data_IF_197980712292
#
_entry.id   IF_197980712292
#
_cell.length_a   1.000
_cell.length_b   1.000
_cell.length_c   1.000
_cell.angle_alpha   90.00
_cell.angle_beta   90.00
_cell.angle_gamma   90.00
#
_symmetry.space_group_name_H-M   'P 1'
#
loop_
_entity.id
_entity.type
_entity.pdbx_description
1 polymer ?
#
# COMPACT_ATOMS: atom_id res chain seq x y z
N UNK A 1 7.54 -25.85 17.73
CA UNK A 1 7.31 -25.16 18.05
C UNK A 1 5.91 -24.46 18.33
N UNK A 2 5.31 -24.78 19.39
CA UNK A 2 4.13 -24.44 20.08
C UNK A 2 4.10 -22.40 19.59
N UNK A 3 3.31 -22.28 18.38
CA UNK A 3 2.93 -21.05 17.45
C UNK A 3 1.80 -20.56 19.11
N UNK A 4 2.32 -19.87 20.17
CA UNK A 4 1.78 -19.28 20.79
C UNK A 4 1.64 -17.87 21.04
N UNK A 5 0.47 -17.58 20.54
CA UNK A 5 0.25 -16.42 21.39
C UNK A 5 0.45 -14.94 20.43
N UNK A 6 1.14 -14.76 20.04
CA UNK A 6 2.47 -13.75 19.73
C UNK A 6 1.83 -13.20 18.45
N UNK A 7 1.42 -12.40 17.67
CA UNK A 7 1.61 -11.83 16.10
C UNK A 7 2.63 -11.51 15.56
N UNK A 8 3.35 -10.99 16.73
CA UNK A 8 4.90 -11.10 15.67
C UNK A 8 5.71 -12.76 15.49
N UNK A 9 5.25 -13.38 15.40
CA UNK A 9 5.71 -14.92 15.22
C UNK A 9 5.90 -14.98 13.88
N UNK A 10 7.26 -14.20 13.20
CA UNK A 10 7.45 -14.45 11.71
C UNK A 10 8.10 -16.12 11.53
N UNK A 11 7.66 -16.68 10.80
CA UNK A 11 8.54 -17.99 10.40
C UNK A 11 9.03 -18.20 9.17
N UNK A 12 10.24 -19.14 8.69
CA UNK A 12 11.15 -19.73 7.91
C UNK A 12 10.16 -20.49 7.15
N UNK A 13 10.64 -19.98 5.57
CA UNK A 13 9.90 -20.91 5.03
C UNK A 13 9.85 -22.05 4.45
N UNK A 14 10.94 -23.27 5.51
CA UNK A 14 11.08 -24.37 5.84
C UNK A 14 9.88 -25.00 6.64
N UNK A 15 9.20 -24.02 7.08
CA UNK A 15 8.22 -24.49 7.99
C UNK A 15 6.64 -24.65 7.28
N UNK A 16 6.90 -24.23 5.78
CA UNK A 16 5.81 -24.99 4.74
C UNK A 16 5.75 -25.57 3.66
N UNK A 17 7.71 -26.08 3.62
CA UNK A 17 8.19 -26.81 2.56
C UNK A 17 7.31 -28.41 2.38
N UNK A 18 7.09 -28.56 3.44
CA UNK A 18 6.64 -30.15 3.44
C UNK A 18 5.38 -30.32 3.67
N UNK A 19 4.55 -28.86 3.20
CA UNK A 19 3.05 -28.96 3.04
C UNK A 19 2.80 -28.86 1.65
N UNK A 20 1.26 -30.23 1.16
CA UNK A 20 1.21 -30.64 -0.10
C UNK A 20 0.56 -29.98 -0.21
N UNK A 21 -0.70 -29.38 0.60
CA UNK A 21 -2.04 -28.94 0.00
C UNK A 21 -2.18 -27.94 0.46
N UNK A 22 -2.01 -26.84 -0.13
CA UNK A 22 -1.71 -25.04 0.45
C UNK A 22 -2.71 -24.55 0.05
N UNK A 23 -3.50 -23.62 0.57
CA UNK A 23 -4.79 -22.49 0.04
C UNK A 23 -4.23 -21.54 0.16
N UNK A 24 -4.62 -20.92 -0.12
CA UNK A 24 -4.26 -19.28 0.04
C UNK A 24 -5.82 -18.62 0.56
N UNK A 25 -5.55 -17.41 1.17
CA UNK A 25 -7.13 -16.75 0.99
C UNK A 25 -6.96 -15.37 1.96
N UNK A 26 -7.82 -14.25 1.72
CA UNK A 26 -8.16 -14.42 0.22
C UNK A 26 -7.72 -14.65 -1.18
N UNK A 27 -8.60 -15.14 -2.51
CA UNK A 27 -8.33 -14.58 -3.62
C UNK A 27 -8.44 -13.07 -3.90
N UNK A 28 -7.11 -12.22 -3.57
CA UNK A 28 -6.92 -10.97 -3.69
C UNK A 28 -5.23 -10.44 -3.50
N UNK A 29 -5.22 -9.18 -3.80
CA UNK A 29 -3.75 -8.85 -4.51
C UNK A 29 -2.77 -9.47 -3.97
N UNK A 30 -2.75 -9.93 -2.77
CA UNK A 30 -2.02 -10.32 -2.08
C UNK A 30 -1.75 -11.69 -2.18
N UNK A 31 -2.30 -12.47 -2.86
CA UNK A 31 -2.03 -13.71 -3.02
C UNK A 31 -1.57 -14.21 -4.60
N UNK A 32 -1.79 -12.61 -5.67
CA UNK A 32 -0.39 -12.63 -6.70
C UNK A 32 0.79 -12.09 -6.19
N UNK A 33 1.14 -11.61 -5.21
CA UNK A 33 2.14 -10.99 -5.01
C UNK A 33 2.86 -12.28 -4.08
N UNK A 34 2.28 -12.81 -3.50
CA UNK A 34 2.93 -14.00 -2.64
C UNK A 34 3.34 -15.42 -3.82
N UNK A 35 2.50 -15.55 -4.92
CA UNK A 35 2.46 -16.27 -5.87
C UNK A 35 3.59 -16.13 -6.72
N UNK A 36 3.75 -14.54 -7.19
CA UNK A 36 5.12 -14.13 -7.62
C UNK A 36 6.43 -14.08 -6.49
N UNK A 37 6.41 -14.19 -5.72
CA UNK A 37 7.23 -14.13 -4.86
C UNK A 37 8.13 -15.91 -4.98
N UNK A 38 6.84 -16.89 -4.76
CA UNK A 38 6.73 -18.22 -4.99
C UNK A 38 7.59 -18.65 -5.97
N UNK A 39 6.98 -18.24 -7.26
CA UNK A 39 7.76 -18.38 -8.17
C UNK A 39 9.21 -17.88 -8.87
N UNK A 40 9.25 -16.93 -8.19
CA UNK A 40 10.88 -16.39 -8.61
C UNK A 40 11.88 -17.28 -6.87
N UNK A 41 11.23 -17.99 -6.44
CA UNK A 41 12.33 -17.87 -4.94
C UNK A 41 12.33 -19.74 -4.49
N UNK A 42 11.22 -19.78 -4.99
CA UNK A 42 10.57 -21.18 -4.17
C UNK A 42 9.91 -21.81 -5.23
N UNK A 43 10.09 -22.14 -6.49
CA UNK A 43 8.88 -22.70 -7.32
C UNK A 43 8.72 -24.03 -7.07
N UNK A 44 9.31 -24.65 -6.17
CA UNK A 44 8.76 -26.13 -5.66
C UNK A 44 7.34 -26.05 -4.76
N UNK A 45 7.43 -25.24 -4.38
CA UNK A 45 6.28 -24.63 -3.21
C UNK A 45 5.10 -24.53 -4.59
N UNK A 46 4.81 -23.80 -6.09
CA UNK A 46 3.52 -23.50 -6.52
C UNK A 46 2.77 -24.88 -6.86
N UNK A 47 3.26 -26.03 -7.11
CA UNK A 47 2.75 -27.61 -7.01
C UNK A 47 2.15 -27.78 -5.90
N UNK A 48 2.15 -27.31 -4.48
CA UNK A 48 1.30 -27.85 -3.60
C UNK A 48 0.06 -26.68 -3.47
N UNK A 49 -0.08 -25.54 -4.15
CA UNK A 49 -1.00 -24.57 -4.03
C UNK A 49 -2.29 -25.07 -4.72
N UNK A 50 -3.14 -25.59 -4.14
CA UNK A 50 -4.49 -26.09 -4.36
C UNK A 50 -4.96 -25.26 -5.05
N UNK A 51 -5.09 -23.72 -4.35
CA UNK A 51 -6.51 -22.93 -5.22
C UNK A 51 -6.25 -21.89 -4.17
N UNK A 52 -7.11 -21.12 -4.68
CA UNK A 52 -7.18 -19.75 -3.64
C UNK A 52 -9.00 -19.70 -3.19
N UNK A 53 -8.99 -19.64 -1.93
CA UNK A 53 -10.35 -19.11 -1.46
C UNK A 53 -11.50 -17.92 -1.52
N UNK A 54 -12.39 -17.73 -1.58
CA UNK A 54 -12.92 -16.18 -1.77
C UNK A 54 -14.53 -16.50 -1.06
N UNK A 55 -14.90 -15.47 -0.44
CA UNK A 55 -16.48 -15.32 -0.47
C UNK A 55 -17.01 -15.11 -2.08
N UNK A 56 -16.54 -14.29 -2.63
CA UNK A 56 -17.03 -14.71 -4.34
C UNK A 56 -16.32 -15.57 -5.05
N UNK A 57 -16.23 -17.35 -5.07
CA UNK A 57 -15.89 -17.79 -6.19
C UNK A 57 -15.86 -17.50 -7.54
N UNK A 58 -16.69 -16.23 -7.87
CA UNK A 58 -16.66 -16.06 -9.46
C UNK A 58 -15.83 -14.80 -9.60
N UNK A 59 -15.02 -14.77 -8.73
CA UNK A 59 -13.88 -13.52 -9.05
C UNK A 59 -12.94 -13.56 -10.31
N UNK A 60 -13.30 -13.32 -11.54
CA UNK A 60 -12.79 -13.82 -12.45
C UNK A 60 -10.85 -12.97 -12.66
N UNK A 61 -10.89 -11.95 -11.30
CA UNK A 61 -10.13 -11.00 -11.25
C UNK A 61 -8.79 -11.13 -11.37
N UNK A 62 -8.44 -12.29 -10.60
CA UNK A 62 -7.14 -12.80 -10.07
C UNK A 62 -7.51 -14.43 -10.50
N UNK A 63 -7.92 -14.40 -11.48
CA UNK A 63 -7.39 -15.83 -12.13
C UNK A 63 -6.08 -15.70 -12.95
N UNK A 64 -5.12 -16.28 -12.10
CA UNK A 64 -4.02 -16.79 -11.89
C UNK A 64 -3.67 -17.36 -12.42
N UNK A 65 -3.44 -18.11 -14.02
CA UNK A 65 -2.97 -18.81 -14.89
C UNK A 65 -3.37 -20.43 -13.75
N UNK A 66 -4.68 -20.85 -14.02
CA UNK A 66 -4.45 -22.58 -13.64
C UNK A 66 -4.90 -22.93 -12.06
N UNK A 67 -4.92 -21.00 -11.25
CA UNK A 67 -5.42 -21.90 -9.77
C UNK A 67 -6.99 -21.29 -9.61
N UNK A 68 -8.06 -22.57 -9.22
CA UNK A 68 -9.45 -22.59 -8.90
C UNK A 68 -9.81 -21.47 -7.69
N UNK A 69 -10.39 -20.70 -7.79
CA UNK A 69 -10.78 -19.84 -6.44
C UNK A 69 -12.48 -20.55 -5.87
N UNK A 70 -12.34 -21.13 -4.65
CA UNK A 70 -13.23 -21.91 -4.30
C UNK A 70 -14.26 -21.26 -3.20
N UNK A 71 -15.36 -21.32 -3.21
CA UNK A 71 -15.79 -20.86 -2.08
C UNK A 71 -15.90 -21.33 -0.89
N UNK A 72 -16.16 -19.99 0.60
CA UNK A 72 -15.81 -20.82 1.83
C UNK A 72 -16.27 -22.02 2.02
N UNK A 73 -17.66 -22.68 2.04
CA UNK A 73 -18.14 -23.31 2.26
C UNK A 73 -17.70 -24.82 1.69
N UNK A 74 -16.66 -24.84 0.63
CA UNK A 74 -16.19 -25.50 -0.20
C UNK A 74 -14.84 -25.73 0.55
N UNK A 75 -14.27 -24.97 1.14
CA UNK A 75 -12.86 -25.09 1.90
C UNK A 75 -12.11 -26.06 2.19
N UNK A 76 -13.69 -27.42 3.21
CA UNK A 76 -13.25 -28.44 3.84
C UNK A 76 -13.09 -29.69 3.10
N UNK A 77 -13.88 -29.55 1.98
CA UNK A 77 -13.86 -30.76 0.81
C UNK A 77 -12.33 -30.63 -0.01
N UNK A 78 -11.87 -29.55 0.06
CA UNK A 78 -10.07 -29.61 -0.09
C UNK A 78 -9.34 -30.16 0.48
N UNK A 79 -9.48 -30.50 2.06
CA UNK A 79 -8.76 -31.22 2.94
C UNK A 79 -7.09 -30.39 3.05
N UNK A 80 -7.35 -28.83 3.32
CA UNK A 80 -5.88 -28.34 2.41
C UNK A 80 -5.19 -29.14 3.94
N UNK A 81 -3.62 -29.01 4.24
CA UNK A 81 -2.82 -29.26 5.15
C UNK A 81 -1.96 -28.05 5.31
N UNK A 82 -2.40 -26.84 5.06
CA UNK A 82 -2.13 -25.27 5.76
C UNK A 82 -3.10 -24.37 4.70
N UNK A 83 -3.18 -23.51 5.38
CA UNK A 83 -4.12 -22.30 4.47
C UNK A 83 -3.24 -21.18 5.27
N UNK A 84 -2.56 -20.65 3.95
CA UNK A 84 -1.77 -19.40 3.78
C UNK A 84 -3.35 -18.07 3.83
N UNK A 85 -3.04 -17.02 4.31
CA UNK A 85 -4.06 -15.77 4.79
C UNK A 85 -2.70 -14.86 4.36
N UNK A 86 -3.47 -14.12 3.34
CA UNK A 86 -2.81 -13.00 2.42
C UNK A 86 -3.01 -11.94 2.34
N UNK A 87 -3.92 -11.64 3.40
CA UNK A 87 -4.37 -10.45 4.05
C UNK A 87 -4.07 -9.50 4.88
N UNK A 88 -3.05 -9.18 5.61
CA UNK A 88 -2.51 -8.92 6.87
C UNK A 88 -3.46 -8.07 7.58
N UNK A 89 -4.50 -7.00 7.56
CA UNK A 89 -5.47 -6.70 7.77
C UNK A 89 -6.83 -7.48 8.29
N UNK A 90 -7.08 -8.82 7.37
CA UNK A 90 -8.10 -9.13 7.61
C UNK A 90 -7.38 -10.52 8.38
N UNK A 91 -6.57 -10.84 8.66
CA UNK A 91 -6.00 -12.02 9.15
C UNK A 91 -6.41 -12.46 10.32
N UNK A 92 -7.12 -11.54 11.31
CA UNK A 92 -7.37 -12.01 12.66
C UNK A 92 -8.93 -12.28 12.54
N UNK A 93 -9.72 -11.94 11.95
CA UNK A 93 -11.20 -12.34 11.48
C UNK A 93 -10.69 -13.42 10.45
N UNK A 94 -10.41 -13.73 9.45
CA UNK A 94 -10.25 -14.40 8.58
C UNK A 94 -9.81 -16.17 8.95
N UNK A 95 -8.82 -15.43 10.35
CA UNK A 95 -8.28 -16.86 11.60
C UNK A 95 -9.46 -17.59 12.00
N UNK A 96 -10.53 -16.49 12.44
CA UNK A 96 -11.13 -17.46 13.46
C UNK A 96 -12.40 -17.94 12.21
N UNK A 97 -12.57 -17.17 11.32
CA UNK A 97 -13.58 -17.90 10.67
C UNK A 97 -13.30 -19.10 10.12
N UNK A 98 -12.12 -19.30 8.98
CA UNK A 98 -11.54 -20.75 8.72
C UNK A 98 -11.09 -21.38 9.96
N UNK A 99 -10.67 -21.25 11.17
CA UNK A 99 -10.71 -22.45 12.15
C UNK A 99 -11.98 -22.84 12.00
N UNK A 100 -12.86 -21.88 12.24
CA UNK A 100 -14.24 -22.49 12.34
C UNK A 100 -14.96 -23.66 11.65
N UNK A 101 -14.32 -23.17 10.19
CA UNK A 101 -14.71 -24.08 9.03
C UNK A 101 -13.85 -25.36 9.05
N UNK A 102 -12.40 -25.22 9.19
CA UNK A 102 -11.25 -26.47 8.67
C UNK A 102 -11.56 -27.24 10.30
N UNK A 103 -11.60 -26.92 10.94
CA UNK A 103 -10.86 -27.76 12.33
C UNK A 103 -9.75 -27.20 12.85
N UNK A 104 -9.32 -27.34 14.02
CA UNK A 104 -8.41 -26.77 14.80
C UNK A 104 -6.70 -27.21 14.33
N UNK A 105 -6.65 -28.04 13.75
CA UNK A 105 -5.94 -29.31 13.37
C UNK A 105 -5.29 -28.46 11.66
N UNK A 106 -5.84 -28.05 11.09
CA UNK A 106 -5.24 -27.23 9.95
C UNK A 106 -4.77 -25.85 10.05
N UNK A 107 -3.24 -25.52 10.16
CA UNK A 107 -2.27 -24.74 10.58
C UNK A 107 -3.05 -23.15 9.65
N UNK A 108 -3.33 -22.45 9.96
CA UNK A 108 -3.76 -20.96 9.33
C UNK A 108 -2.76 -19.75 9.72
N UNK A 109 -2.07 -19.58 8.77
CA UNK A 109 -0.66 -18.73 8.83
C UNK A 109 -0.68 -17.48 8.62
N UNK A 110 -0.15 -16.10 8.29
CA UNK A 110 -0.24 -15.48 7.67
C UNK A 110 0.85 -15.05 6.90
N UNK A 111 0.67 -14.79 5.67
CA UNK A 111 1.74 -14.92 4.48
C UNK A 111 2.97 -14.02 4.60
N UNK A 112 2.60 -12.67 4.93
CA UNK A 112 3.44 -11.63 5.38
C UNK A 112 4.32 -11.56 6.66
N UNK A 113 4.03 -13.38 7.57
CA UNK A 113 5.07 -13.16 8.42
C UNK A 113 6.12 -14.74 8.27
N UNK A 114 5.85 -14.66 6.57
CA UNK A 114 7.55 -15.70 6.36
C UNK A 114 8.22 -14.51 6.09
N UNK A 115 9.60 -15.04 6.92
CA UNK A 115 10.97 -14.39 6.45
C UNK A 115 11.41 -14.04 5.60
N UNK A 116 11.73 -15.03 5.08
CA UNK A 116 12.54 -15.11 3.24
C UNK A 116 11.30 -14.07 2.23
N UNK A 117 9.85 -14.41 2.33
CA UNK A 117 8.57 -13.20 1.79
C UNK A 117 9.21 -11.95 2.00
N UNK A 118 9.20 -11.58 3.28
CA UNK A 118 9.26 -10.19 3.88
C UNK A 118 10.33 -9.65 3.65
N UNK A 119 11.98 -10.44 3.61
CA UNK A 119 13.05 -10.44 3.19
C UNK A 119 12.68 -9.77 1.55
N UNK A 120 12.51 -10.59 0.57
CA UNK A 120 12.39 -10.42 -0.82
C UNK A 120 11.27 -9.12 -0.88
N UNK A 121 10.74 -8.79 -0.88
CA UNK A 121 9.79 -7.51 -0.39
C UNK A 121 10.35 -6.26 -0.10
N UNK A 122 10.89 -6.27 1.11
CA UNK A 122 11.87 -5.38 1.79
C UNK A 122 13.17 -5.05 0.90
N UNK A 123 13.78 -5.88 -0.43
CA UNK A 123 14.83 -5.99 -0.73
C UNK A 123 15.48 -4.61 -1.44
N UNK A 124 14.47 -3.80 -1.72
CA UNK A 124 14.55 -2.05 -2.18
C UNK A 124 14.85 -1.61 -1.35
N UNK A 125 14.47 -1.63 0.14
CA UNK A 125 14.39 -0.88 1.28
C UNK A 125 16.11 -0.55 1.32
N UNK A 126 16.38 0.63 1.39
CA UNK A 126 17.75 1.40 2.13
C UNK A 126 17.68 1.11 3.60
N UNK A 127 16.52 1.66 4.00
CA UNK A 127 16.25 1.91 5.14
C UNK A 127 16.00 0.25 5.88
N UNK A 128 15.36 -0.33 5.37
CA UNK A 128 15.63 -2.40 6.24
C UNK A 128 17.20 -3.10 5.64
N UNK A 129 17.72 -2.77 4.49
CA UNK A 129 18.98 -2.99 4.62
C UNK A 129 20.27 -2.46 5.53
N UNK A 130 20.21 -1.01 5.51
CA UNK A 130 21.29 -0.32 6.75
C UNK A 130 20.87 -1.27 8.38
N UNK A 131 19.20 -1.79 8.81
CA UNK A 131 18.44 -2.28 9.43
C UNK A 131 19.13 -3.39 9.82
N UNK A 132 19.65 -4.20 8.54
CA UNK A 132 19.82 -5.93 8.67
C UNK A 132 20.96 -6.66 9.62
N UNK A 133 21.90 -5.45 9.50
CA UNK A 133 22.74 -5.41 10.59
C UNK A 133 23.39 -4.98 11.63
N UNK A 134 22.02 -4.14 12.32
CA UNK A 134 21.42 -3.85 13.83
C UNK A 134 21.44 -4.88 14.19
N UNK A 135 22.09 -5.20 15.45
CA UNK A 135 21.36 -6.07 16.27
C UNK A 135 20.30 -5.80 16.66
N UNK A 136 19.27 -6.97 17.04
CA UNK A 136 17.65 -6.85 17.33
C UNK A 136 17.64 -7.31 19.33
N UNK A 137 17.18 -6.13 19.70
CA UNK A 137 17.25 -6.58 21.11
C UNK A 137 16.26 -6.90 22.40
N UNK A 138 15.01 -7.43 21.09
CA UNK A 138 14.04 -7.60 22.26
C UNK A 138 12.85 -6.79 22.33
N UNK A 139 13.36 -5.42 22.56
CA UNK A 139 12.34 -4.14 22.98
C UNK A 139 12.10 -3.20 21.72
N UNK A 140 12.54 -3.80 20.57
CA UNK A 140 12.25 -2.78 19.46
C UNK A 140 10.83 -2.50 18.87
N UNK A 141 9.77 -3.53 19.29
CA UNK A 141 8.26 -3.52 18.94
C UNK A 141 7.59 -2.35 19.58
N UNK A 142 7.55 -1.21 20.44
CA UNK A 142 6.69 -0.69 21.22
C UNK A 142 6.94 0.93 20.78
N UNK A 143 6.15 1.14 20.81
CA UNK A 143 4.87 1.41 22.11
C UNK A 143 3.58 -0.08 22.48
N UNK A 144 3.32 0.07 23.65
CA UNK A 144 2.14 -1.02 24.16
C UNK A 144 0.67 -0.91 23.41
N UNK A 145 1.16 -0.63 22.08
CA UNK A 145 -0.08 -0.52 21.37
C UNK A 145 0.84 -0.68 19.82
N UNK A 146 0.64 -2.41 19.15
CA UNK A 146 0.98 -2.87 18.45
C UNK A 146 0.43 -2.66 16.93
N UNK A 147 -0.05 -1.51 16.99
CA UNK A 147 -0.62 -0.65 15.79
C UNK A 147 -0.05 0.02 15.01
N UNK A 148 1.01 -0.80 14.46
CA UNK A 148 2.28 -0.15 13.44
C UNK A 148 1.36 0.11 11.87
N UNK A 149 1.36 1.38 11.47
CA UNK A 149 0.92 1.52 10.12
C UNK A 149 1.78 0.70 9.00
N UNK A 150 2.75 1.14 9.28
CA UNK A 150 4.18 0.62 7.82
C UNK A 150 5.01 -0.72 8.72
N UNK A 151 5.30 -1.52 7.93
CA UNK A 151 5.92 -2.50 8.51
C UNK A 151 7.36 -2.26 8.87
N UNK A 152 8.35 -1.70 9.75
CA UNK A 152 9.63 -1.19 10.27
C UNK A 152 10.62 -2.12 10.58
N UNK A 153 11.34 -1.85 9.58
CA UNK A 153 12.59 -2.55 10.21
C UNK A 153 13.12 -2.48 11.74
N UNK A 154 13.50 -3.64 12.14
CA UNK A 154 13.78 -3.31 13.67
C UNK A 154 14.77 -4.01 13.96
N UNK A 155 15.84 -4.15 13.22
CA UNK A 155 17.24 -5.03 13.07
C UNK A 155 17.05 -6.27 13.13
N UNK A 156 18.52 -7.11 12.44
CA UNK A 156 18.48 -8.63 12.81
C UNK A 156 17.46 -9.18 12.09
N UNK A 157 16.81 -8.85 11.23
CA UNK A 157 16.22 -9.41 10.13
C UNK A 157 14.92 -9.28 10.87
N UNK A 158 14.29 -8.48 11.48
CA UNK A 158 13.02 -8.34 12.10
C UNK A 158 12.25 -7.32 11.73
N UNK A 159 11.25 -7.71 11.36
CA UNK A 159 9.80 -6.18 11.30
C UNK A 159 8.67 -6.01 12.01
N UNK A 160 8.91 -4.58 12.26
CA UNK A 160 7.33 -5.06 13.34
C UNK A 160 6.29 -5.20 12.49
N UNK A 161 5.18 -5.92 13.33
CA UNK A 161 3.78 -6.12 12.36
C UNK A 161 3.31 -5.22 12.54
N UNK A 162 2.33 -4.85 11.26
CA UNK A 162 1.85 -3.69 10.56
C UNK A 162 0.78 -3.79 10.31
N UNK A 163 -0.04 -2.63 9.74
CA UNK A 163 -1.92 -2.74 9.32
C UNK A 163 -0.94 -3.03 7.72
N UNK A 164 -0.30 -2.45 6.73
CA UNK A 164 0.35 -2.59 5.35
C UNK A 164 1.28 -4.02 5.87
N UNK A 165 1.76 -4.45 6.42
CA UNK A 165 2.53 -5.74 5.80
C UNK A 165 3.82 -5.23 4.75
N UNK A 166 3.77 -6.25 4.38
CA UNK A 166 4.78 -6.02 3.20
C UNK A 166 4.52 -5.22 1.76
N UNK A 167 3.08 -4.48 1.80
CA UNK A 167 3.01 -3.71 1.01
C UNK A 167 3.49 -2.17 1.20
N UNK A 168 3.64 -2.13 2.77
CA UNK A 168 4.74 -0.46 2.73
C UNK A 168 6.87 -0.78 1.42
N UNK A 169 6.67 -1.81 1.48
CA UNK A 169 7.68 -2.23 0.80
C UNK A 169 7.11 -2.06 -1.13
N UNK A 170 6.32 -3.15 -0.98
CA UNK A 170 6.25 -2.57 -2.46
C UNK A 170 5.42 -1.30 -3.28
N UNK A 171 4.89 -0.56 -2.19
CA UNK A 171 4.51 1.05 -2.62
C UNK A 171 6.02 1.52 -3.28
N UNK A 172 7.47 1.33 -2.94
CA UNK A 172 8.51 1.76 -3.01
C UNK A 172 8.65 1.90 -4.63
N UNK A 173 8.33 0.81 -5.13
CA UNK A 173 8.36 0.41 -6.29
C UNK A 173 7.14 1.17 -6.99
N UNK A 174 6.21 1.05 -6.85
CA UNK A 174 4.86 1.62 -7.22
C UNK A 174 4.63 3.17 -7.21
N UNK A 175 5.23 3.45 -6.30
CA UNK A 175 5.52 5.32 -6.37
C UNK A 175 6.66 5.84 -7.38
N UNK A 176 7.58 5.28 -7.89
CA UNK A 176 9.14 5.21 -8.27
C UNK A 176 9.63 6.25 -7.63
N UNK A 177 9.60 5.83 -6.25
CA UNK A 177 10.44 6.56 -5.45
C UNK A 177 11.83 6.42 -5.55
N UNK A 178 13.01 7.76 -6.26
CA UNK A 178 13.84 8.17 -6.62
C UNK A 178 14.81 6.83 -5.54
N UNK A 179 15.80 6.11 -6.01
CA UNK A 179 16.70 5.41 -5.79
C UNK A 179 18.18 5.96 -4.67
N UNK A 180 17.91 7.12 -5.27
CA UNK A 180 18.71 8.02 -4.64
C UNK A 180 18.07 9.37 -4.46
N UNK A 181 18.65 10.09 -3.28
CA UNK A 181 18.10 11.62 -3.44
C UNK A 181 19.15 12.33 -2.65
N UNK A 182 20.52 11.79 -2.83
CA UNK A 182 21.75 12.76 -2.47
C UNK A 182 21.26 14.36 -2.98
N UNK A 183 21.19 14.89 -2.03
CA UNK A 183 21.17 16.71 -1.89
C UNK A 183 20.17 17.25 -2.31
N UNK A 184 18.65 16.11 -2.35
CA UNK A 184 17.29 16.67 -2.13
C UNK A 184 16.72 16.73 -0.85
N UNK A 185 15.74 17.82 -0.75
CA UNK A 185 14.59 17.81 0.09
C UNK A 185 13.36 17.06 -0.24
N UNK A 186 13.11 16.54 0.95
CA UNK A 186 11.72 15.66 0.81
C UNK A 186 10.58 16.09 2.25
N UNK A 187 9.49 16.40 1.14
CA UNK A 187 8.17 16.80 2.60
C UNK A 187 7.45 15.43 2.06
N UNK A 188 7.16 14.96 3.35
CA UNK A 188 6.32 13.56 3.62
C UNK A 188 4.93 14.28 4.46
N UNK A 189 3.45 14.34 3.56
CA UNK A 189 2.37 14.54 4.20
C UNK A 189 2.37 13.52 4.71
N UNK A 190 1.71 13.57 5.74
CA UNK A 190 0.84 12.54 6.76
C UNK A 190 1.45 11.04 6.56
N UNK A 191 2.63 11.10 7.38
CA UNK A 191 3.88 10.59 7.51
C UNK A 191 3.52 9.20 8.57
N UNK A 192 2.05 9.41 9.40
CA UNK A 192 1.94 8.14 10.24
C UNK A 192 3.24 8.16 11.19
N UNK A 193 3.44 6.56 11.44
CA UNK A 193 4.97 6.50 11.88
C UNK A 193 5.88 6.54 11.09
N UNK A 194 6.01 7.58 10.24
CA UNK A 194 7.16 7.54 9.60
C UNK A 194 8.20 7.07 8.40
N UNK A 195 7.72 5.35 8.09
CA UNK A 195 8.26 4.58 6.99
C UNK A 195 9.01 5.41 5.79
N UNK A 196 8.04 6.14 5.03
CA UNK A 196 8.72 6.47 4.07
C UNK A 196 9.54 7.98 4.09
N UNK A 197 9.51 8.79 5.60
CA UNK A 197 10.75 9.62 5.77
C UNK A 197 12.32 9.07 5.72
N UNK A 198 11.39 7.97 7.11
CA UNK A 198 12.91 7.17 7.17
C UNK A 198 13.96 6.50 5.86
N UNK A 199 12.90 6.26 5.09
CA UNK A 199 13.52 5.48 3.74
C UNK A 199 13.78 6.62 3.01
N UNK A 200 13.68 7.60 3.06
CA UNK A 200 14.19 8.79 2.18
C UNK A 200 15.15 9.41 2.91
N UNK A 201 15.79 9.59 4.07
CA UNK A 201 16.80 10.02 4.46
C UNK A 201 17.93 8.90 4.67
N UNK A 202 17.50 7.66 4.63
CA UNK A 202 18.06 6.31 4.09
C UNK A 202 18.83 6.39 2.63
N UNK A 203 18.09 7.03 2.02
CA UNK A 203 18.34 7.25 0.62
C UNK A 203 19.01 8.61 0.27
N UNK A 204 19.79 8.82 1.71
CA UNK A 204 20.94 10.07 1.36
C UNK A 204 19.80 11.35 1.06
N UNK A 205 18.62 11.65 1.21
CA UNK A 205 17.94 12.79 1.26
C UNK A 205 18.64 14.06 2.09
N UNK A 206 19.10 15.18 1.79
CA UNK A 206 19.79 16.45 2.30
C UNK A 206 19.10 16.15 3.55
N UNK A 207 17.82 16.72 3.86
CA UNK A 207 16.85 16.71 4.69
C UNK A 207 15.44 16.18 4.24
N UNK A 208 14.90 16.08 5.44
CA UNK A 208 13.37 15.24 5.45
C UNK A 208 12.59 16.00 6.60
N UNK A 209 11.23 16.57 6.09
CA UNK A 209 10.26 17.32 7.15
C UNK A 209 8.96 16.23 6.91
N UNK A 210 8.50 15.65 8.46
CA UNK A 210 7.44 14.70 8.42
C UNK A 210 6.45 15.38 8.63
N UNK A 211 5.46 15.54 8.52
CA UNK A 211 3.97 16.19 9.05
C UNK A 211 2.79 15.42 9.31
N UNK A 212 2.47 15.47 9.81
CA UNK A 212 0.79 13.87 10.71
C UNK A 212 0.32 15.10 11.51
N UNK A 213 -1.23 14.92 11.79
CA UNK A 213 -1.66 16.32 12.46
C UNK A 213 -2.34 15.18 13.20
N UNK A 214 -3.17 15.80 14.22
CA UNK A 214 -4.79 15.41 15.28
C UNK A 214 -5.65 15.24 14.45
N UNK A 215 -5.35 15.18 13.11
CA UNK A 215 -7.33 15.15 12.27
C UNK A 215 -7.47 13.81 11.20
N UNK A 216 -6.52 12.96 11.99
CA UNK A 216 -6.45 11.47 11.61
C UNK A 216 -6.58 10.01 12.61
N UNK A 217 -7.33 10.18 13.73
CA UNK A 217 -7.63 9.67 14.77
C UNK A 217 -6.50 8.58 15.09
N UNK A 218 -5.61 9.21 15.04
CA UNK A 218 -3.96 8.17 15.05
C UNK A 218 -3.45 8.95 16.40
N UNK A 219 -3.25 9.32 17.64
CA UNK A 219 -2.56 9.76 18.76
C UNK A 219 -0.92 8.87 19.10
N UNK A 220 -1.45 7.91 18.22
CA UNK A 220 -0.34 6.96 18.53
C UNK A 220 0.88 6.76 17.55
N UNK A 221 0.45 7.81 16.37
CA UNK A 221 1.19 7.61 15.15
C UNK A 221 2.47 8.38 15.37
N UNK A 222 2.65 9.44 16.41
CA UNK A 222 3.71 10.32 17.33
C UNK A 222 4.41 9.82 17.97
N UNK A 223 3.82 8.61 18.80
CA UNK A 223 4.73 7.75 19.77
C UNK A 223 5.35 7.29 18.67
N UNK A 224 4.78 6.11 17.99
CA UNK A 224 5.52 4.93 16.83
C UNK A 224 6.63 6.07 16.11
N UNK A 225 6.37 6.88 15.55
CA UNK A 225 7.69 7.85 14.84
C UNK A 225 8.49 8.29 15.65
N UNK A 226 8.47 8.77 16.42
CA UNK A 226 9.60 8.92 17.90
C UNK A 226 10.43 7.68 17.92
N UNK A 227 9.76 6.59 18.36
CA UNK A 227 10.26 5.37 18.74
C UNK A 227 11.07 5.00 17.34
N UNK A 228 10.47 4.97 16.48
CA UNK A 228 11.83 4.60 15.27
C UNK A 228 12.66 5.39 14.75
N UNK A 229 11.87 7.27 15.15
CA UNK A 229 13.54 8.04 14.92
C UNK A 229 14.44 7.87 15.64
N UNK A 230 14.14 7.17 17.27
CA UNK A 230 15.20 7.05 18.12
C UNK A 230 16.06 5.67 17.51
N UNK A 231 15.05 4.54 17.35
CA UNK A 231 15.88 3.49 17.09
C UNK A 231 16.85 3.24 15.84
N UNK A 232 16.45 4.52 14.70
CA UNK A 232 17.42 4.92 13.44
C UNK A 232 18.07 5.78 13.67
N UNK A 233 18.58 6.43 14.68
CA UNK A 233 19.53 7.84 15.21
C UNK A 233 18.88 8.73 14.15
N UNK A 234 17.52 9.20 13.87
CA UNK A 234 17.24 9.83 12.67
C UNK A 234 17.26 11.41 12.83
N UNK A 235 17.39 11.97 12.28
CA UNK A 235 17.01 13.28 12.22
C UNK A 235 16.03 14.16 11.51
N UNK A 236 15.22 13.45 10.88
CA UNK A 236 14.31 13.76 10.62
C UNK A 236 13.34 14.63 11.32
N UNK A 237 12.88 15.57 10.56
CA UNK A 237 12.25 16.67 11.32
C UNK A 237 10.64 16.35 11.40
N UNK A 238 9.83 16.56 12.34
CA UNK A 238 8.55 15.79 12.77
C UNK A 238 7.75 17.34 13.16
N UNK A 239 7.00 17.54 11.91
CA UNK A 239 5.98 18.57 12.47
C UNK A 239 4.47 18.00 12.97
N UNK A 240 4.07 18.16 13.95
CA UNK A 240 2.43 18.13 14.77
C UNK A 240 2.00 18.72 14.32
N UNK A 241 1.10 19.25 13.05
CA UNK A 241 0.29 19.58 12.24
C UNK A 241 -0.91 19.46 11.44
N UNK A 242 -2.19 20.33 11.28
CA UNK A 242 -2.89 20.01 10.16
C UNK A 242 -2.18 20.27 9.41
N UNK A 243 -2.60 19.03 8.11
CA UNK A 243 -1.96 18.98 6.71
C UNK A 243 -2.27 20.25 5.85
N UNK A 244 -3.11 20.88 5.97
CA UNK A 244 -3.90 22.54 5.25
C UNK A 244 -3.04 23.35 6.27
N UNK A 245 -3.04 23.68 7.47
CA UNK A 245 -2.66 24.60 8.32
C UNK A 245 -0.81 24.63 8.43
N UNK A 246 -0.59 23.68 7.65
CA UNK A 246 0.97 23.28 7.09
C UNK A 246 1.49 23.91 5.83
N UNK A 247 0.59 23.30 4.93
CA UNK A 247 1.23 23.83 3.77
C UNK A 247 0.41 25.35 3.44
N UNK A 248 -0.26 26.17 4.25
CA UNK A 248 -0.66 27.88 3.87
C UNK A 248 0.42 28.43 4.90
N UNK A 249 1.10 28.10 5.53
CA UNK A 249 2.41 28.98 5.76
C UNK A 249 3.38 29.14 5.33
N UNK A 250 3.95 30.11 5.21
CA UNK A 250 5.01 30.38 3.79
C UNK A 250 6.19 29.79 4.47
N UNK A 251 6.65 29.19 3.20
CA UNK A 251 7.50 27.95 3.66
C UNK A 251 8.55 28.05 2.35
N UNK A 252 9.81 27.78 2.45
CA UNK A 252 10.48 27.11 1.54
C UNK A 252 10.44 26.03 0.83
N UNK A 253 10.34 25.54 -0.55
CA UNK A 253 9.61 24.78 -1.20
C UNK A 253 10.44 23.37 -0.83
N UNK A 254 10.43 22.13 -1.18
CA UNK A 254 11.07 21.06 -1.48
C UNK A 254 11.12 20.23 -2.85
N UNK A 255 12.68 19.68 -2.92
CA UNK A 255 12.70 19.16 -4.04
C UNK A 255 11.74 17.89 -4.35
N UNK A 256 10.96 16.93 -2.82
CA UNK A 256 10.37 15.97 -3.32
C UNK A 256 9.23 16.28 -2.61
N UNK A 257 8.17 16.13 -2.96
CA UNK A 257 6.99 15.87 -2.04
C UNK A 257 6.13 14.96 -2.31
N UNK A 258 6.21 14.10 -0.89
CA UNK A 258 5.22 12.80 -0.85
C UNK A 258 3.77 13.16 -0.09
N UNK A 259 2.62 12.94 -1.33
CA UNK A 259 1.08 12.94 -0.94
C UNK A 259 0.26 11.43 -1.05
N UNK A 260 1.08 10.65 -0.04
CA UNK A 260 0.40 9.27 0.15
C UNK A 260 -0.68 8.68 1.26
N UNK A 261 -1.93 8.92 -0.04
CA UNK A 261 -2.91 8.44 0.69
C UNK A 261 -4.04 9.85 1.42
N UNK A 262 -4.16 11.21 0.64
CA UNK A 262 -4.42 12.34 1.05
C UNK A 262 -5.53 12.84 0.66
N UNK A 263 -5.33 12.97 -0.81
CA UNK A 263 -6.29 14.35 -1.73
C UNK A 263 -7.89 14.13 -0.95
N UNK A 264 -8.16 12.95 -1.29
CA UNK A 264 -9.42 12.93 -0.78
C UNK A 264 -10.15 12.61 0.43
N UNK A 265 -9.48 12.92 1.46
CA UNK A 265 -10.29 13.13 2.69
C UNK A 265 -10.45 14.86 2.87
N UNK A 266 -9.66 15.58 1.97
CA UNK A 266 -10.11 16.87 1.81
C UNK A 266 -10.79 18.03 1.52
N UNK A 267 -11.55 18.80 1.65
CA UNK A 267 -12.64 19.72 1.29
C UNK A 267 -12.53 20.10 -0.15
N UNK A 268 -11.09 20.67 -0.49
CA UNK A 268 -10.74 20.92 -1.64
C UNK A 268 -9.52 20.60 -2.18
N UNK A 269 -9.67 19.75 -3.04
CA UNK A 269 -8.22 18.77 -3.45
C UNK A 269 -7.97 19.65 -4.28
N UNK A 270 -8.60 20.40 -5.17
CA UNK A 270 -8.05 21.63 -6.10
C UNK A 270 -7.10 22.33 -5.95
N UNK A 271 -7.45 23.78 -4.43
CA UNK A 271 -6.60 23.60 -4.15
C UNK A 271 -5.51 23.54 -3.70
N UNK A 272 -5.63 21.92 -2.94
CA UNK A 272 -4.64 21.24 -2.07
C UNK A 272 -3.49 21.11 -3.28
N UNK A 273 -3.61 20.69 -4.44
CA UNK A 273 -2.68 20.72 -5.83
C UNK A 273 -2.25 22.06 -6.09
N UNK A 274 -2.72 23.04 -5.72
CA UNK A 274 -1.99 24.11 -5.58
C UNK A 274 -0.95 24.32 -5.18
N UNK A 275 -1.27 24.10 -3.90
CA UNK A 275 -0.70 24.83 -3.17
C UNK A 275 0.52 23.39 -2.95
N UNK A 276 0.46 22.60 -3.33
CA UNK A 276 1.38 21.33 -2.97
C UNK A 276 2.36 21.64 -4.14
N UNK A 277 1.99 22.38 -6.04
CA UNK A 277 2.24 22.66 -6.73
C UNK A 277 3.62 23.83 -6.21
N UNK A 278 3.05 25.29 -5.73
CA UNK A 278 4.14 25.55 -4.72
C UNK A 278 4.91 25.56 -3.95
N UNK A 279 4.58 24.05 -3.66
CA UNK A 279 6.03 23.74 -2.36
C UNK A 279 6.48 22.98 -3.36
N UNK A 280 6.66 22.63 -4.42
CA UNK A 280 7.89 21.50 -4.80
C UNK A 280 8.37 22.04 -5.98
N UNK A 281 9.84 21.66 -5.63
CA UNK A 281 10.52 22.21 -6.79
C UNK A 281 10.85 21.63 -8.10
N UNK A 282 10.78 19.76 -8.20
CA UNK A 282 11.00 18.96 -9.10
C UNK A 282 10.16 17.59 -8.91
N UNK A 283 9.63 17.25 -8.12
CA UNK A 283 8.82 16.18 -8.30
C UNK A 283 7.78 16.23 -6.89
N UNK A 284 6.44 16.00 -7.41
CA UNK A 284 5.16 15.27 -6.61
C UNK A 284 4.92 13.97 -6.49
N UNK A 285 4.88 13.40 -5.55
CA UNK A 285 4.28 11.60 -6.16
C UNK A 285 2.86 11.92 -5.22
N UNK A 286 1.67 11.25 -5.93
CA UNK A 286 0.46 11.26 -5.04
C UNK A 286 0.02 9.95 -5.55
N UNK A 287 -0.76 9.24 -4.47
CA UNK A 287 -1.63 8.24 -4.08
C UNK A 287 -2.58 8.45 -3.78
N UNK A 288 -3.75 7.35 -4.06
CA UNK A 288 -4.72 7.11 -3.29
C UNK A 288 -5.85 6.69 -3.78
N UNK A 289 -6.74 6.18 -3.65
CA UNK A 289 -8.44 5.73 -4.11
C UNK A 289 -9.17 5.83 -5.12
N UNK A 290 -9.09 5.35 -6.33
CA UNK A 290 -9.78 6.08 -7.50
C UNK A 290 -10.95 5.24 -7.74
N UNK A 291 -11.70 5.36 -8.63
CA UNK A 291 -12.56 4.59 -9.17
C UNK A 291 -12.07 4.34 -10.66
N UNK A 292 -12.55 2.90 -10.55
CA UNK A 292 -12.28 2.01 -12.64
C UNK A 292 -13.85 2.81 -12.93
N UNK A 293 -14.08 4.23 -13.05
CA UNK A 293 -15.20 4.25 -13.93
C UNK A 293 -14.27 5.01 -15.21
N UNK A 294 -14.87 4.69 -16.26
CA UNK A 294 -14.08 5.25 -18.04
C UNK A 294 -15.71 5.39 -18.87
N UNK A 295 -15.78 6.92 -18.60
CA UNK A 295 -16.57 7.17 -19.39
C UNK A 295 -16.07 8.45 -20.33
N UNK A 296 -16.53 8.48 -21.72
CA UNK A 296 -15.63 9.14 -22.75
C UNK A 296 -16.01 10.78 -22.38
N UNK A 297 -15.51 12.03 -22.70
CA UNK A 297 -16.01 13.35 -22.38
C UNK A 297 -16.32 13.71 -23.83
N UNK A 298 -17.84 13.85 -23.81
CA UNK A 298 -18.34 14.81 -24.61
C UNK A 298 -18.37 15.66 -25.35
N UNK A 299 -17.45 16.76 -24.75
CA UNK A 299 -17.49 17.58 -25.16
C UNK A 299 -16.33 17.61 -26.31
N UNK A 300 -15.24 16.33 -26.29
CA UNK A 300 -14.02 16.19 -27.22
C UNK A 300 -14.37 14.92 -28.33
N UNK A 301 -15.66 14.84 -28.22
CA UNK A 301 -16.11 13.59 -29.24
C UNK A 301 -17.00 14.30 -30.40
N UNK A 302 -16.60 13.97 -31.57
CA UNK A 302 -17.30 13.78 -32.69
C UNK A 302 -18.42 13.74 -32.97
N UNK A 303 -19.47 15.14 -33.56
CA UNK A 303 -20.83 14.99 -33.21
C UNK A 303 -21.57 14.11 -33.17
N UNK A 304 -21.37 13.18 -34.07
CA UNK A 304 -21.73 12.16 -34.93
C UNK A 304 -21.59 10.79 -33.94
N UNK A 305 -20.65 10.71 -33.19
CA UNK A 305 -20.15 9.84 -31.92
C UNK A 305 -21.21 10.01 -30.76
N UNK A 306 -21.70 11.04 -30.57
CA UNK A 306 -22.32 12.27 -29.21
C UNK A 306 -24.30 11.61 -29.49
N UNK A 307 -24.38 11.61 -31.33
CA UNK A 307 -25.73 11.09 -31.06
C UNK A 307 -25.65 10.33 -32.44
N UNK A 308 -25.91 8.73 -31.72
CA UNK A 308 -26.36 7.81 -32.54
C UNK A 308 -24.70 6.44 -32.65
N UNK A 309 -23.75 6.61 -32.67
CA UNK A 309 -23.06 5.96 -32.48
C UNK A 309 -23.67 5.02 -30.95
N UNK A 310 -22.57 3.40 -32.04
CA UNK A 310 -22.57 2.07 -30.80
C UNK A 310 -21.65 2.93 -29.92
N UNK A 311 -21.81 3.10 -28.56
CA UNK A 311 -21.17 3.01 -27.34
C UNK A 311 -19.22 2.42 -27.16
N UNK A 312 -19.24 1.46 -28.11
CA UNK A 312 -18.29 0.65 -28.64
C UNK A 312 -16.98 1.43 -29.41
N UNK A 313 -17.28 2.63 -30.00
CA UNK A 313 -17.04 2.95 -30.93
C UNK A 313 -16.21 4.62 -30.72
N UNK A 314 -16.59 4.93 -29.33
CA UNK A 314 -16.53 6.32 -28.95
C UNK A 314 -14.97 6.09 -29.09
N UNK A 315 -14.51 7.09 -29.65
CA UNK A 315 -12.92 8.00 -29.58
C UNK A 315 -12.74 9.17 -28.34
N UNK A 316 -11.79 9.67 -27.98
CA UNK A 316 -11.58 10.58 -27.56
C UNK A 316 -11.25 10.22 -26.18
N UNK A 317 -10.72 11.52 -24.86
CA UNK A 317 -10.20 11.88 -23.63
C UNK A 317 -11.04 10.85 -23.08
N UNK A 318 -10.09 10.51 -22.14
CA UNK A 318 -11.39 9.97 -20.48
C UNK A 318 -11.91 11.13 -19.92
N UNK A 319 -13.37 11.66 -19.65
CA UNK A 319 -14.06 12.25 -18.82
C UNK A 319 -13.12 12.42 -17.40
N UNK A 320 -13.23 13.67 -17.05
CA UNK A 320 -12.43 13.51 -15.25
C UNK A 320 -13.96 13.59 -14.46
N UNK A 321 -14.02 12.87 -13.28
CA UNK A 321 -14.97 11.87 -12.75
C UNK A 321 -14.84 12.59 -11.34
N UNK A 322 -14.90 13.09 -10.56
CA UNK A 322 -14.50 13.76 -9.10
C UNK A 322 -16.09 13.11 -8.05
N UNK A 323 -16.45 12.18 -7.51
CA UNK A 323 -17.57 11.96 -6.83
C UNK A 323 -17.49 12.35 -5.19
N UNK A 324 -18.39 12.78 -4.85
CA UNK A 324 -18.54 13.06 -3.33
C UNK A 324 -18.85 11.58 -2.77
N UNK A 325 -18.36 10.62 -2.54
CA UNK A 325 -18.34 9.67 -1.78
C UNK A 325 -18.88 9.42 -0.44
N UNK A 326 -18.82 10.50 0.20
CA UNK A 326 -19.07 10.46 1.69
C UNK A 326 -19.75 11.43 1.89
N UNK A 327 -21.01 12.02 1.96
CA UNK A 327 -21.61 13.26 1.87
C UNK A 327 -21.59 14.00 3.59
N UNK A 328 -21.40 12.98 4.48
CA UNK A 328 -21.34 13.70 6.25
C UNK A 328 -20.26 14.32 6.28
N UNK A 329 -18.70 13.42 5.58
CA UNK A 329 -17.81 13.92 6.02
C UNK A 329 -17.01 14.25 4.75
N UNK A 330 -17.54 14.53 3.98
CA UNK A 330 -16.95 15.45 2.51
C UNK A 330 -15.99 14.58 2.12
N UNK A 331 -15.92 13.51 1.59
CA UNK A 331 -14.77 13.02 1.27
C UNK A 331 -14.93 12.28 -0.71
N UNK A 332 -13.95 12.94 -1.19
CA UNK A 332 -14.17 12.45 -2.46
C UNK A 332 -13.92 11.54 -3.05
N UNK A 333 -13.76 10.79 -4.68
CA UNK A 333 -13.28 9.66 -5.53
C UNK A 333 -13.23 9.96 -5.97
N UNK A 334 -12.01 10.05 -7.24
CA UNK A 334 -11.48 11.10 -8.40
C UNK A 334 -11.30 9.32 -9.09
N UNK A 335 -12.11 9.50 -10.42
CA UNK A 335 -11.31 8.61 -11.13
C UNK A 335 -9.70 9.05 -11.62
N UNK A 336 -8.68 8.10 -12.28
CA UNK A 336 -7.32 8.84 -12.93
C UNK A 336 -7.74 10.31 -14.04
N UNK A 337 -7.95 9.77 -14.88
CA UNK A 337 -8.34 11.45 -15.57
C UNK A 337 -8.19 12.61 -14.86
N UNK A 338 -9.35 12.85 -13.74
CA UNK A 338 -9.85 13.54 -13.00
C UNK A 338 -8.54 13.65 -12.39
N UNK A 339 -7.85 12.54 -11.78
CA UNK A 339 -6.24 13.31 -10.90
C UNK A 339 -5.23 13.87 -11.63
N UNK A 340 -5.19 13.34 -12.77
CA UNK A 340 -4.34 13.54 -14.14
C UNK A 340 -4.32 15.63 -14.22
N UNK A 341 -6.12 15.88 -15.09
CA UNK A 341 -6.56 17.17 -15.35
C UNK A 341 -6.29 18.05 -13.65
N UNK A 342 -6.72 17.46 -12.54
CA UNK A 342 -6.02 18.16 -11.65
C UNK A 342 -4.79 19.06 -11.55
N UNK A 343 -3.72 18.02 -11.24
CA UNK A 343 -2.13 18.18 -11.40
C UNK A 343 -1.79 19.20 -12.94
N UNK A 344 -2.40 18.93 -14.12
CA UNK A 344 -2.22 19.77 -14.87
C UNK A 344 -2.44 21.34 -14.52
N UNK A 345 -3.97 21.03 -13.92
CA UNK A 345 -4.65 22.43 -13.72
C UNK A 345 -3.54 23.29 -12.33
N UNK A 346 -2.98 22.46 -11.22
CA UNK A 346 -2.41 22.78 -10.45
C UNK A 346 -1.16 23.62 -10.81
N UNK A 347 -0.32 23.39 -12.36
CA UNK A 347 0.87 23.88 -12.87
C UNK A 347 1.83 22.63 -13.44
N UNK A 348 1.54 21.50 -12.95
CA UNK A 348 2.65 20.71 -12.90
C UNK A 348 2.51 20.35 -14.84
N UNK A 349 3.66 20.30 -15.07
CA UNK A 349 3.91 19.99 -16.65
C UNK A 349 4.16 18.55 -17.24
N UNK A 350 4.77 17.89 -16.59
CA UNK A 350 4.33 16.31 -16.78
C UNK A 350 3.61 15.49 -15.53
N UNK A 351 3.08 14.78 -15.89
CA UNK A 351 1.91 13.66 -14.83
C UNK A 351 1.55 12.80 -15.28
N UNK A 352 2.10 11.42 -14.95
CA UNK A 352 2.21 10.67 -15.16
C UNK A 352 1.62 9.73 -13.83
N UNK A 353 0.94 8.17 -14.22
CA UNK A 353 0.55 6.99 -13.96
C UNK A 353 1.64 6.11 -13.73
N UNK A 354 2.31 6.23 -12.75
CA UNK A 354 3.25 5.68 -12.02
C UNK A 354 2.67 3.82 -11.57
N UNK A 355 1.43 3.63 -11.05
CA UNK A 355 0.81 2.76 -10.77
C UNK A 355 -0.66 2.60 -11.10
N UNK A 356 -1.42 1.73 -11.40
CA UNK A 356 -2.84 1.77 -11.23
C UNK A 356 -3.08 0.14 -10.93
N UNK A 357 -4.24 -0.29 -10.19
CA UNK A 357 -4.38 -0.85 -9.80
C UNK A 357 -5.83 -1.29 -9.46
N UNK A 358 -6.76 -1.74 -10.94
CA UNK A 358 -8.17 -2.12 -10.05
C UNK A 358 -8.29 -3.82 -9.96
N UNK A 359 -8.23 -4.64 -8.84
CA UNK A 359 -8.77 -5.59 -8.70
C UNK A 359 -10.28 -6.17 -9.43
N UNK A 360 -10.24 -6.86 -10.64
CA UNK A 360 -11.29 -7.06 -11.57
C UNK A 360 -12.72 -7.29 -10.39
N UNK A 361 -13.88 -6.61 -10.80
CA UNK A 361 -14.97 -6.93 -9.84
C UNK A 361 -15.30 -5.93 -9.02
N UNK A 362 -13.41 -4.73 -8.73
CA UNK A 362 -14.00 -3.82 -8.08
C UNK A 362 -14.23 -2.34 -9.26
N UNK A 363 -14.59 -1.60 -8.32
CA UNK A 363 -14.72 -0.42 -8.91
C UNK A 363 -14.00 0.68 -8.39
N UNK A 364 -12.71 0.44 -7.34
CA UNK A 364 -12.09 1.06 -6.33
C UNK A 364 -10.32 0.39 -6.95
N UNK A 365 -9.83 1.32 -7.44
CA UNK A 365 -8.83 1.30 -7.83
C UNK A 365 -7.58 1.70 -6.49
N UNK A 366 -6.20 1.13 -6.37
CA UNK A 366 -5.38 1.80 -5.92
C UNK A 366 -4.22 2.36 -6.75
N UNK A 367 -4.03 3.75 -7.21
CA UNK A 367 -3.11 4.72 -7.73
C UNK A 367 -2.22 5.58 -7.20
N UNK A 368 -1.10 5.48 -7.82
CA UNK A 368 -0.27 6.46 -7.70
C UNK A 368 0.31 7.13 -8.89
N UNK A 369 0.53 8.34 -8.96
CA UNK A 369 0.70 9.63 -10.15
C UNK A 369 2.53 9.85 -9.34
N UNK A 370 2.97 10.34 -10.38
CA UNK A 370 4.52 10.97 -10.60
C UNK A 370 4.17 12.19 -11.11
N UNK A 371 3.93 13.36 -10.88
CA UNK A 371 3.99 14.79 -11.59
C UNK A 371 5.64 15.68 -10.62
N UNK A 372 5.87 16.15 -12.19
CA UNK A 372 7.41 16.95 -12.37
C UNK A 372 6.73 18.30 -12.64
N UNK A 373 7.78 19.24 -12.03
CA UNK A 373 7.54 20.69 -12.39
C UNK A 373 8.29 21.13 -14.29
#
# INVERSE_FOLDING_TARGET
>A
MKLGGHLATTFPISSIIDKKRILLYPAASGSAYLLSFLQDAFPGILRNIIGLGDKDPNKTSLRLDRLKIYAADTLAALRPDLVLVTSNSLFPAMREELCGQLGPDVPILLADAIEEYLAHEAKQSLLAQKMLGAPFDGDRDAPADNGWFHCMPLGGGRYAKSYKGVLTYRMLDQIRLPRDLTGKTVLDLAASDGFYSFECEARNALSVTAVEGPGWENPAGLKRFLHARSLYESTVKYHNARIEAFIDAPRHSYDIVLSLGIYYHLQDPLSYFAKLHALTNDMLIVTGRTIAATIHDPIHMPYDQIHGANPSMHTGRAASILLLSDRKIGKWTANVACLLDMLHIAGFAEVDVAFDYCPPGSFIASTAIVAHK
#
